data_IF_489337133081
#
_entry.id   IF_489337133081
#
_cell.length_a   1.000
_cell.length_b   1.000
_cell.length_c   1.000
_cell.angle_alpha   90.00
_cell.angle_beta   90.00
_cell.angle_gamma   90.00
#
_symmetry.space_group_name_H-M   'P 1'
#
loop_
_entity.id
_entity.type
_entity.pdbx_description
1 polymer ?
#
# COMPACT_ATOMS: atom_id res chain seq x y z
N UNK A 1 6.91 -6.90 4.40
CA UNK A 1 6.31 -7.73 3.20
C UNK A 1 4.41 -7.58 3.02
N UNK A 2 4.01 -7.09 4.12
CA UNK A 2 2.81 -7.04 3.88
C UNK A 2 1.92 -5.45 2.59
N UNK A 3 3.03 -4.80 2.78
CA UNK A 3 3.03 -3.04 2.27
C UNK A 3 3.29 -3.60 0.83
N UNK A 4 4.54 -4.42 0.68
CA UNK A 4 5.08 -4.44 -0.65
C UNK A 4 4.20 -5.60 -1.12
N UNK A 5 3.37 -6.47 -0.81
CA UNK A 5 2.10 -7.15 -1.29
C UNK A 5 0.85 -6.69 -2.01
N UNK A 6 0.53 -5.66 -0.82
CA UNK A 6 -0.59 -4.49 -1.44
C UNK A 6 -0.20 -3.65 -2.51
N UNK A 7 1.18 -3.33 -2.53
CA UNK A 7 1.53 -2.28 -4.00
C UNK A 7 1.44 -3.05 -5.16
N UNK A 8 2.00 -4.74 -5.16
CA UNK A 8 1.92 -5.49 -6.22
C UNK A 8 0.22 -5.96 -6.63
N UNK A 9 -0.58 -6.24 -5.22
CA UNK A 9 -2.18 -5.89 -5.93
C UNK A 9 -2.29 -4.95 -6.52
N UNK A 10 -2.32 -3.37 -6.34
CA UNK A 10 -2.61 -2.39 -6.11
C UNK A 10 -2.01 -1.90 -7.74
N UNK A 11 -0.82 -2.55 -8.42
CA UNK A 11 -0.54 -2.41 -9.60
C UNK A 11 -1.47 -3.57 -11.16
N UNK A 12 -1.64 -4.56 -10.17
CA UNK A 12 -2.52 -5.55 -11.15
C UNK A 12 -3.79 -5.02 -10.70
N UNK A 13 -4.16 -4.67 -10.44
CA UNK A 13 -5.59 -3.70 -10.25
C UNK A 13 -5.89 -2.51 -10.88
N UNK A 14 -4.80 -1.79 -10.76
CA UNK A 14 -4.50 -0.55 -12.04
C UNK A 14 -4.26 -0.88 -13.67
N UNK A 15 -3.67 -2.10 -13.58
CA UNK A 15 -3.72 -2.68 -14.62
C UNK A 15 -4.72 -2.97 -15.74
N UNK A 16 -5.87 -3.84 -14.79
CA UNK A 16 -6.51 -4.76 -14.97
C UNK A 16 -7.99 -3.17 -15.36
N UNK A 17 -7.94 -2.41 -14.41
CA UNK A 17 -9.02 -0.98 -14.80
C UNK A 17 -8.48 -0.07 -16.04
N UNK A 18 -7.24 -0.20 -16.31
CA UNK A 18 -6.90 0.35 -17.65
C UNK A 18 -7.51 -0.73 -18.49
N UNK A 19 -7.25 -1.78 -18.54
CA UNK A 19 -7.60 -2.57 -19.50
C UNK A 19 -9.30 -2.58 -19.75
N UNK A 20 -9.78 -2.70 -18.39
CA UNK A 20 -11.64 -2.34 -19.10
C UNK A 20 -12.03 -1.42 -19.09
N UNK A 21 -11.13 -0.31 -18.53
CA UNK A 21 -11.75 1.03 -19.63
C UNK A 21 -11.68 1.69 -21.02
N UNK A 22 -10.41 0.63 -20.99
CA UNK A 22 -10.19 0.86 -23.00
C UNK A 22 -11.30 0.49 -23.58
N UNK A 23 -11.65 -0.85 -23.18
CA UNK A 23 -12.81 -1.37 -23.43
C UNK A 23 -14.34 -0.83 -23.29
N UNK A 24 -14.51 -0.42 -22.50
CA UNK A 24 -15.86 0.28 -22.50
C UNK A 24 -15.71 1.89 -22.81
N UNK A 25 -14.87 2.51 -22.38
CA UNK A 25 -14.66 4.26 -22.71
C UNK A 25 -13.50 4.34 -23.45
N UNK A 26 -13.59 3.59 -24.84
CA UNK A 26 -12.60 4.39 -25.82
C UNK A 26 -11.87 5.26 -26.23
N UNK A 27 -12.59 6.39 -25.43
CA UNK A 27 -12.16 8.26 -25.65
C UNK A 27 -11.19 8.68 -24.19
N UNK A 28 -11.45 7.60 -23.31
CA UNK A 28 -10.49 8.18 -22.07
C UNK A 28 -9.71 7.24 -22.29
N UNK A 29 -8.44 7.92 -23.05
CA UNK A 29 -7.16 7.23 -22.54
C UNK A 29 -6.45 7.37 -20.91
N UNK A 30 -6.65 6.27 -20.48
CA UNK A 30 -5.75 5.89 -18.84
C UNK A 30 -4.77 5.25 -19.42
N UNK A 31 -3.83 6.21 -19.31
CA UNK A 31 -2.22 5.77 -19.44
C UNK A 31 -1.42 5.69 -18.31
N UNK A 32 -1.55 4.64 -18.15
CA UNK A 32 -0.66 3.91 -16.52
C UNK A 32 0.85 4.16 -16.95
N UNK A 33 1.58 4.41 -16.55
CA UNK A 33 2.96 4.50 -16.25
C UNK A 33 3.85 2.99 -15.71
N UNK A 34 4.72 2.38 -15.94
CA UNK A 34 5.38 1.56 -14.86
C UNK A 34 6.07 2.16 -13.78
N UNK A 35 6.69 3.88 -14.26
CA UNK A 35 6.79 4.62 -13.42
C UNK A 35 5.98 5.21 -12.58
N UNK A 36 4.71 5.43 -12.60
CA UNK A 36 4.08 6.03 -12.12
C UNK A 36 3.79 5.21 -10.80
N UNK A 37 3.31 3.90 -10.89
CA UNK A 37 3.17 2.58 -10.41
C UNK A 37 4.88 2.49 -9.08
N UNK A 38 5.64 2.52 -10.03
CA UNK A 38 7.04 2.06 -9.09
C UNK A 38 6.85 3.74 -7.54
N UNK A 39 6.71 5.06 -8.42
CA UNK A 39 6.95 6.10 -7.77
C UNK A 39 5.55 5.92 -6.55
N UNK A 40 4.43 5.92 -7.14
CA UNK A 40 3.48 5.31 -5.99
C UNK A 40 4.07 4.22 -4.67
N UNK A 41 4.43 3.26 -5.33
CA UNK A 41 4.67 2.21 -4.13
C UNK A 41 5.91 2.79 -3.30
N UNK A 42 6.81 3.30 -3.83
CA UNK A 42 8.51 3.89 -3.32
C UNK A 42 7.34 4.87 -2.04
N UNK A 43 6.61 5.83 -2.29
CA UNK A 43 5.77 6.55 -1.53
C UNK A 43 4.82 5.93 -0.32
N UNK A 44 4.36 4.68 -0.99
CA UNK A 44 3.16 3.97 0.02
C UNK A 44 4.02 3.25 1.13
N UNK A 45 5.37 2.19 0.50
CA UNK A 45 6.55 2.07 1.49
C UNK A 45 6.89 2.87 2.29
N UNK A 46 7.33 4.54 1.78
CA UNK A 46 7.73 5.70 2.63
C UNK A 46 7.42 5.93 3.87
N UNK A 47 5.72 6.03 4.01
CA UNK A 47 4.77 6.67 4.85
C UNK A 47 4.42 5.86 5.52
N UNK A 48 4.36 4.20 5.26
CA UNK A 48 3.76 3.01 6.14
C UNK A 48 4.59 3.02 7.20
N UNK A 49 5.64 3.10 7.74
CA UNK A 49 6.87 2.87 8.97
C UNK A 49 5.71 4.14 10.10
N UNK A 50 5.52 5.36 9.71
CA UNK A 50 4.98 6.56 10.28
C UNK A 50 3.82 5.96 11.16
N UNK A 51 2.73 5.45 10.14
CA UNK A 51 1.56 4.83 11.05
C UNK A 51 1.75 3.79 12.04
N UNK A 52 2.98 2.98 11.98
CA UNK A 52 3.48 1.64 12.29
C UNK A 52 4.41 2.19 13.49
N UNK A 53 4.97 3.32 13.40
CA UNK A 53 5.83 3.45 14.39
C UNK A 53 5.46 3.99 16.32
N UNK A 54 4.11 4.79 15.76
CA UNK A 54 3.73 5.25 16.94
C UNK A 54 3.10 4.11 17.77
N UNK A 55 2.05 3.04 17.20
CA UNK A 55 1.75 1.68 18.02
C UNK A 55 2.67 0.51 18.58
N UNK A 56 4.06 1.17 17.72
CA UNK A 56 5.36 -0.01 18.27
C UNK A 56 5.75 0.52 19.48
N UNK A 57 5.89 2.01 19.09
CA UNK A 57 6.49 2.56 20.96
C UNK A 57 5.85 2.48 21.90
N UNK A 58 4.44 2.60 21.76
CA UNK A 58 3.25 2.28 22.82
C UNK A 58 3.13 0.63 23.14
N UNK A 59 3.76 -0.26 22.50
CA UNK A 59 3.53 -1.52 23.24
C UNK A 59 4.98 -1.95 23.81
N UNK A 60 6.06 -1.12 23.21
CA UNK A 60 7.23 -1.22 23.83
C UNK A 60 7.64 -0.44 25.21
N UNK A 61 6.42 0.30 25.46
CA UNK A 61 6.54 0.68 27.11
C UNK A 61 5.21 0.27 27.56
N UNK A 62 4.61 -0.81 26.86
CA UNK A 62 3.92 -2.06 28.15
C UNK A 62 4.78 -2.68 28.96
N UNK A 63 4.75 -3.03 30.17
CA UNK A 63 5.48 -3.51 30.83
C UNK A 63 5.21 -5.38 30.62
N UNK A 64 5.94 -6.05 30.22
CA UNK A 64 5.50 -7.49 29.78
C UNK A 64 4.50 -8.61 30.79
N UNK A 65 4.96 -8.07 32.09
CA UNK A 65 4.07 -8.42 33.03
C UNK A 65 2.41 -7.97 33.23
N UNK A 66 1.91 -6.82 32.93
CA UNK A 66 1.05 -6.34 32.44
C UNK A 66 0.07 -6.52 31.53
N UNK A 67 1.17 -6.82 30.23
CA UNK A 67 0.96 -7.38 28.78
C UNK A 67 -0.22 -8.99 29.01
N UNK A 68 0.19 -9.69 29.83
CA UNK A 68 -0.15 -11.14 29.96
C UNK A 68 -1.26 -11.60 31.43
N UNK A 69 -1.24 -9.95 31.48
CA UNK A 69 -2.58 -10.22 32.93
C UNK A 69 -3.79 -10.53 32.01
N UNK A 70 -4.61 -11.53 32.59
CA UNK A 70 -5.58 -12.24 31.95
C UNK A 70 -6.58 -11.01 32.20
#
# INVERSE_FOLDING_TARGET
VTVAAGCLAGAALSYGLAAVTARWLPTLELTATGVDVALVSLVLISVSPVGATVPMIRLRRIDPVEAFRP
#
